data_IF_314179128518
#
_entry.id   IF_314179128518
#
_cell.length_a   1.000
_cell.length_b   1.000
_cell.length_c   1.000
_cell.angle_alpha   90.00
_cell.angle_beta   90.00
_cell.angle_gamma   90.00
#
_symmetry.space_group_name_H-M   'P 1'
#
loop_
_entity.id
_entity.type
_entity.pdbx_description
1 polymer ?
#
# COMPACT_ATOMS: atom_id res chain seq x y z
N UNK A 1 -52.04 5.64 21.82
CA UNK A 1 -51.01 4.77 21.60
C UNK A 1 -51.15 4.57 19.70
N UNK A 2 -50.26 5.93 19.03
CA UNK A 2 -50.82 5.41 17.68
C UNK A 2 -50.10 4.46 17.09
N UNK A 3 -50.94 3.53 16.57
CA UNK A 3 -50.29 2.27 15.94
C UNK A 3 -50.10 2.43 14.59
N UNK A 4 -48.41 2.06 14.23
CA UNK A 4 -48.18 2.67 12.54
C UNK A 4 -48.38 1.47 12.03
N UNK A 5 -48.88 2.64 10.38
CA UNK A 5 -49.34 1.01 9.91
C UNK A 5 -48.48 0.12 9.33
N UNK A 6 -48.85 -1.25 8.92
CA UNK A 6 -47.46 -2.34 8.76
C UNK A 6 -46.38 -2.10 7.49
N UNK A 7 -47.09 -1.74 6.51
CA UNK A 7 -46.59 -1.19 5.10
C UNK A 7 -45.14 -0.27 5.49
N UNK A 8 -45.70 1.17 6.58
CA UNK A 8 -44.85 2.22 6.86
C UNK A 8 -43.63 1.53 7.61
N UNK A 9 -43.39 0.50 8.72
CA UNK A 9 -42.94 -0.05 9.55
C UNK A 9 -41.86 -0.90 9.08
N UNK A 10 -42.25 -1.85 7.92
CA UNK A 10 -42.10 -2.91 6.93
C UNK A 10 -40.66 -1.58 6.47
N UNK A 11 -41.22 -0.64 5.82
CA UNK A 11 -40.76 0.83 4.71
C UNK A 11 -39.07 0.98 5.65
N UNK A 12 -39.61 1.53 6.79
CA UNK A 12 -38.70 1.57 7.67
C UNK A 12 -37.37 0.36 8.33
N UNK A 13 -37.62 -0.79 8.41
CA UNK A 13 -37.04 -1.58 8.76
C UNK A 13 -36.48 -1.94 7.65
N UNK A 14 -36.73 -1.99 6.50
CA UNK A 14 -35.71 -2.46 4.66
C UNK A 14 -34.96 -0.81 4.93
N UNK A 15 -35.58 0.16 5.33
CA UNK A 15 -34.17 1.26 5.53
C UNK A 15 -33.06 0.91 6.21
N UNK A 16 -33.46 1.33 7.42
CA UNK A 16 -32.81 1.01 8.41
C UNK A 16 -32.10 -0.53 8.06
N UNK A 17 -32.31 -1.89 7.54
CA UNK A 17 -31.13 -2.62 7.19
C UNK A 17 -30.53 -2.27 5.92
N UNK A 18 -30.46 -1.72 5.49
CA UNK A 18 -30.13 -1.07 4.02
C UNK A 18 -29.26 0.22 4.61
N UNK A 19 -29.24 0.87 5.19
CA UNK A 19 -28.40 1.60 5.94
C UNK A 19 -27.18 0.98 6.59
N UNK A 20 -27.72 0.18 7.88
CA UNK A 20 -26.44 -0.91 8.49
C UNK A 20 -25.90 -1.60 7.23
N UNK A 21 -26.25 -2.67 6.50
CA UNK A 21 -25.47 -3.24 4.71
C UNK A 21 -24.45 -1.76 4.50
N UNK A 22 -25.00 -0.75 4.46
CA UNK A 22 -24.31 0.33 3.57
C UNK A 22 -23.04 0.85 4.20
N UNK A 23 -22.93 0.94 5.54
CA UNK A 23 -22.01 1.50 6.59
C UNK A 23 -21.18 0.30 6.96
N UNK A 24 -21.92 -0.73 6.78
CA UNK A 24 -20.27 -1.86 6.85
C UNK A 24 -19.75 -2.56 5.95
N UNK A 25 -20.39 -2.08 4.02
CA UNK A 25 -19.82 -2.48 3.35
C UNK A 25 -18.60 -0.67 3.15
N UNK A 26 -19.22 0.28 3.55
CA UNK A 26 -18.19 1.29 3.78
C UNK A 26 -16.84 1.20 4.65
N UNK A 27 -17.53 0.38 5.54
CA UNK A 27 -16.47 0.08 6.59
C UNK A 27 -15.08 -1.19 6.21
N UNK A 28 -15.98 -2.18 5.68
CA UNK A 28 -14.95 -3.35 4.58
C UNK A 28 -13.97 -2.62 3.94
N UNK A 29 -14.71 -1.69 2.87
CA UNK A 29 -13.74 -0.83 1.82
C UNK A 29 -12.95 -0.15 2.07
N UNK A 30 -12.96 0.67 3.86
CA UNK A 30 -12.28 1.52 4.33
C UNK A 30 -10.65 0.55 5.23
N UNK A 31 -10.96 -0.42 5.59
CA UNK A 31 -10.13 -1.41 6.01
C UNK A 31 -9.35 -2.16 5.03
N UNK A 32 -10.47 -2.67 4.24
CA UNK A 32 -9.73 -3.38 3.20
C UNK A 32 -8.97 -3.08 1.69
N UNK A 33 -9.67 -2.09 1.25
CA UNK A 33 -9.09 -1.30 0.35
C UNK A 33 -7.66 -0.60 0.14
N UNK A 34 -7.35 -0.39 1.70
CA UNK A 34 -6.46 0.45 1.53
C UNK A 34 -5.11 -0.21 1.91
N UNK A 35 -4.76 -1.27 2.34
CA UNK A 35 -4.11 -2.35 2.21
C UNK A 35 -3.93 -3.35 0.68
N UNK A 36 -4.97 -3.16 0.05
CA UNK A 36 -4.80 -3.59 -1.77
C UNK A 36 -4.01 -2.30 -2.74
N UNK A 37 -4.41 -1.02 -2.22
CA UNK A 37 -3.98 0.36 -2.61
C UNK A 37 -2.30 0.06 -2.31
N UNK A 38 -2.13 -0.14 -1.33
CA UNK A 38 -0.64 -0.42 -0.80
C UNK A 38 0.22 -1.18 -1.62
N UNK A 39 -0.40 -2.45 -2.02
CA UNK A 39 0.72 -3.63 -2.95
C UNK A 39 0.46 -3.24 -4.01
N UNK A 40 -0.29 -2.47 -4.78
CA UNK A 40 -0.36 -2.33 -6.24
C UNK A 40 0.26 -1.14 -6.53
N UNK A 41 0.72 -0.22 -5.35
CA UNK A 41 1.44 1.28 -5.32
C UNK A 41 2.86 0.89 -5.39
N UNK A 42 3.15 -0.24 -4.38
CA UNK A 42 4.45 -0.54 -4.75
C UNK A 42 5.34 -1.46 -5.86
N UNK A 43 3.91 -2.27 -6.12
CA UNK A 43 4.37 -2.78 -7.88
C UNK A 43 4.41 -1.92 -8.58
N UNK A 44 3.72 -0.80 -8.62
CA UNK A 44 3.88 0.13 -9.61
C UNK A 44 4.98 0.93 -9.80
N UNK A 45 5.68 1.08 -8.43
CA UNK A 45 6.86 1.92 -8.70
C UNK A 45 7.89 0.61 -8.90
N UNK A 46 8.20 -0.27 -8.53
CA UNK A 46 9.40 -1.13 -8.79
C UNK A 46 8.84 -2.28 -9.89
N UNK A 47 7.96 -1.72 -10.57
CA UNK A 47 7.72 -2.36 -12.00
C UNK A 47 7.76 -4.06 -11.84
N UNK A 48 7.35 -4.30 -11.07
CA UNK A 48 6.58 -5.74 -10.84
C UNK A 48 8.43 -6.10 -10.42
N UNK A 49 9.13 -6.29 -10.32
CA UNK A 49 10.02 -6.57 -9.87
C UNK A 49 10.12 -6.59 -7.96
N UNK A 50 9.49 -7.26 -7.63
CA UNK A 50 9.68 -7.44 -6.44
C UNK A 50 9.70 -9.21 -5.78
N UNK A 51 10.80 -9.38 -4.96
CA UNK A 51 10.74 -10.45 -4.69
C UNK A 51 10.13 -10.40 -3.42
N UNK A 52 9.73 -9.80 -2.30
CA UNK A 52 9.56 -9.39 -0.80
C UNK A 52 8.42 -8.23 -0.73
N UNK A 53 7.45 -8.57 -0.66
CA UNK A 53 6.20 -7.89 0.52
C UNK A 53 5.95 -8.25 1.85
N UNK A 54 5.91 -7.32 2.20
CA UNK A 54 5.27 -7.73 3.62
C UNK A 54 4.80 -6.43 4.61
N UNK A 55 3.14 -6.79 5.21
CA UNK A 55 3.38 -5.30 6.16
C UNK A 55 2.50 -5.83 7.32
N UNK A 56 3.73 -6.23 8.45
CA UNK A 56 3.79 -6.35 9.90
C UNK A 56 3.73 -5.16 10.71
N UNK A 57 2.70 -5.34 11.79
CA UNK A 57 2.63 -4.31 12.64
C UNK A 57 3.29 -3.03 12.35
N UNK A 58 2.82 -2.66 11.09
CA UNK A 58 3.01 -1.03 10.64
C UNK A 58 3.92 -0.72 9.82
N UNK A 59 5.03 -1.98 10.04
CA UNK A 59 6.52 -2.04 9.38
C UNK A 59 6.11 -2.66 7.66
N UNK A 60 6.49 -2.09 6.44
CA UNK A 60 6.60 -2.28 5.32
C UNK A 60 7.29 -2.74 4.92
N UNK A 61 7.94 -4.05 4.79
CA UNK A 61 9.24 -4.56 4.46
C UNK A 61 9.43 -4.81 2.69
N UNK A 62 10.28 -4.04 2.19
CA UNK A 62 9.83 -4.61 0.44
C UNK A 62 11.27 -5.12 -0.16
N UNK A 63 11.43 -5.94 -0.59
CA UNK A 63 12.77 -6.38 -1.55
C UNK A 63 12.64 -6.38 -3.02
N UNK A 64 13.05 -5.48 -3.82
CA UNK A 64 13.28 -5.88 -5.03
C UNK A 64 14.62 -5.80 -6.13
N UNK A 65 14.30 -6.37 -6.96
CA UNK A 65 15.26 -6.82 -7.68
C UNK A 65 15.39 -5.77 -9.05
N UNK A 66 16.04 -4.88 -9.29
CA UNK A 66 16.05 -3.56 -10.16
C UNK A 66 17.21 -3.87 -11.50
N UNK A 67 16.35 -4.21 -12.55
CA UNK A 67 16.93 -4.32 -13.85
C UNK A 67 17.92 -3.13 -14.65
N UNK A 68 18.37 -3.82 -15.48
CA UNK A 68 19.14 -2.33 -16.64
C UNK A 68 20.78 -2.43 -15.97
N UNK A 69 21.15 -3.27 -15.35
CA UNK A 69 22.82 -3.47 -14.86
C UNK A 69 23.23 -3.91 -16.18
N UNK A 70 24.18 -3.62 -16.22
CA UNK A 70 25.35 -3.76 -17.64
C UNK A 70 27.07 -4.09 -16.66
N UNK A 71 26.95 -3.83 -15.16
CA UNK A 71 27.93 -4.44 -14.75
C UNK A 71 29.34 -3.14 -14.49
N UNK A 72 28.99 -2.38 -15.39
CA UNK A 72 29.72 -1.19 -15.22
C UNK A 72 29.65 0.07 -14.57
N UNK A 73 31.13 1.07 -14.19
CA UNK A 73 30.77 2.06 -12.67
C UNK A 73 29.59 2.99 -13.24
N UNK A 74 29.26 3.07 -14.31
CA UNK A 74 28.57 4.60 -14.83
C UNK A 74 26.83 4.05 -14.57
N UNK A 75 26.67 2.44 -14.88
CA UNK A 75 25.86 2.19 -14.89
C UNK A 75 25.40 1.60 -13.58
N UNK A 76 26.10 1.38 -12.82
CA UNK A 76 25.70 1.21 -10.98
C UNK A 76 25.65 2.86 -10.71
N UNK A 77 26.18 3.78 -11.14
CA UNK A 77 25.92 5.18 -10.44
C UNK A 77 24.35 5.18 -10.75
N UNK A 78 24.20 5.27 -11.83
CA UNK A 78 22.73 5.06 -12.64
C UNK A 78 21.97 4.44 -11.94
N UNK A 79 21.65 3.14 -11.69
CA UNK A 79 21.34 2.17 -10.73
C UNK A 79 21.05 2.59 -9.68
N UNK A 80 21.98 2.87 -8.49
CA UNK A 80 22.01 3.87 -7.45
C UNK A 80 20.99 5.21 -7.46
N UNK A 81 20.86 5.85 -8.53
CA UNK A 81 20.29 6.83 -8.39
C UNK A 81 18.72 6.60 -8.63
N UNK A 82 18.45 5.88 -9.44
CA UNK A 82 16.92 5.10 -9.58
C UNK A 82 16.05 4.52 -8.28
N UNK A 83 17.65 3.76 -7.71
CA UNK A 83 16.87 3.25 -6.94
C UNK A 83 16.09 3.69 -5.70
N UNK A 84 17.15 5.07 -5.30
CA UNK A 84 17.19 5.95 -4.43
C UNK A 84 15.81 7.19 -4.93
N UNK A 85 15.23 6.56 -6.37
CA UNK A 85 14.18 7.79 -6.62
C UNK A 85 13.01 6.72 -6.14
N UNK A 86 13.50 5.64 -6.58
CA UNK A 86 11.78 5.02 -6.65
C UNK A 86 11.61 4.51 -5.02
N UNK A 87 12.78 4.88 -4.24
CA UNK A 87 12.45 4.57 -2.46
C UNK A 87 11.84 6.18 -1.94
N UNK A 88 11.95 6.93 -2.68
CA UNK A 88 11.23 8.20 -2.59
C UNK A 88 10.04 8.29 -3.42
N UNK A 89 10.02 8.14 -3.56
CA UNK A 89 8.26 7.73 -4.57
C UNK A 89 7.73 6.91 -3.41
N UNK A 90 8.12 6.35 -3.44
CA UNK A 90 7.55 4.99 -2.23
C UNK A 90 6.83 5.77 -0.96
N UNK A 91 7.94 6.81 -0.74
CA UNK A 91 7.76 7.62 0.54
C UNK A 91 6.53 8.14 0.66
N UNK A 92 6.51 9.13 -0.70
CA UNK A 92 5.53 10.38 -0.81
C UNK A 92 4.32 9.54 -0.86
N UNK A 93 4.42 8.26 -1.70
CA UNK A 93 3.22 7.91 -1.84
C UNK A 93 2.31 7.21 -0.69
N UNK A 94 3.22 6.65 0.42
CA UNK A 94 2.64 6.50 1.49
C UNK A 94 2.18 7.51 2.50
N UNK A 95 2.82 8.31 1.99
CA UNK A 95 2.35 9.97 3.25
C UNK A 95 1.26 10.13 2.33
N UNK A 96 1.56 10.68 1.60
CA UNK A 96 0.08 11.43 0.47
C UNK A 96 -1.38 10.70 0.66
N UNK A 97 -0.80 9.09 0.23
CA UNK A 97 -2.27 8.11 0.97
C UNK A 97 -2.49 7.99 2.13
N UNK A 98 -1.94 8.18 3.11
CA UNK A 98 -2.02 7.92 4.23
C UNK A 98 -2.22 6.36 4.81
N UNK A 99 -1.54 5.36 4.34
CA UNK A 99 -1.07 4.35 4.42
C UNK A 99 -0.86 4.00 5.82
N UNK A 100 -1.80 2.57 6.48
CA UNK A 100 -1.46 2.54 7.79
C UNK A 100 0.01 1.94 7.70
N UNK A 101 0.88 2.67 7.69
CA UNK A 101 2.53 2.41 8.09
C UNK A 101 3.11 3.20 8.83
N UNK A 102 4.01 2.95 9.20
CA UNK A 102 4.93 4.04 10.53
C UNK A 102 6.13 3.54 9.85
N UNK A 103 6.79 2.45 9.54
CA UNK A 103 8.07 2.58 8.83
C UNK A 103 8.39 1.48 7.85
N UNK A 104 8.87 2.23 6.60
CA UNK A 104 9.58 1.41 5.57
C UNK A 104 11.19 0.47 5.42
N UNK A 105 10.84 -0.46 5.34
CA UNK A 105 12.30 -0.70 5.43
C UNK A 105 12.05 -1.51 3.56
N UNK A 106 13.45 -1.17 2.87
CA UNK A 106 13.36 -1.25 1.68
C UNK A 106 14.80 -1.49 1.38
N UNK A 107 15.11 -3.02 0.70
CA UNK A 107 16.28 -3.44 0.43
C UNK A 107 15.89 -3.43 -1.04
N UNK A 108 16.86 -2.73 -2.28
CA UNK A 108 17.64 -2.72 -3.21
C UNK A 108 18.25 -3.52 -3.77
N UNK A 109 18.49 -4.65 -4.93
CA UNK A 109 19.04 -5.88 -4.82
C UNK A 109 19.37 -5.35 -6.55
N UNK A 110 20.90 -5.59 -6.83
CA UNK A 110 21.19 -5.52 -8.21
C UNK A 110 22.48 -6.98 -8.26
N UNK A 111 21.81 -7.46 -9.04
CA UNK A 111 22.06 -8.89 -9.14
C UNK A 111 22.93 -9.85 -8.37
N UNK A 112 21.92 -9.66 -7.47
CA UNK A 112 22.54 -10.79 -5.74
C UNK A 112 24.12 -9.59 -5.21
N UNK A 113 24.36 -8.80 -5.78
CA UNK A 113 25.87 -8.54 -5.08
C UNK A 113 25.71 -7.33 -4.39
N UNK A 114 25.38 -6.32 -4.99
CA UNK A 114 24.62 -5.14 -4.75
C UNK A 114 23.12 -4.52 -3.82
N UNK A 115 23.38 -3.50 -2.79
CA UNK A 115 22.15 -3.43 -2.06
C UNK A 115 21.91 -2.03 -1.72
N UNK A 116 21.16 -1.81 -1.87
CA UNK A 116 20.73 -0.01 -1.42
C UNK A 116 19.76 -0.27 -0.46
N UNK A 117 19.73 0.08 1.09
CA UNK A 117 19.19 -0.72 2.46
C UNK A 117 18.62 0.51 2.63
N UNK A 118 17.20 1.08 3.15
CA UNK A 118 16.80 1.95 3.65
C UNK A 118 15.78 1.78 4.68
N UNK A 119 16.06 2.32 5.83
CA UNK A 119 14.68 2.20 6.86
C UNK A 119 14.43 3.79 6.77
N UNK A 120 12.85 4.08 6.23
CA UNK A 120 12.37 5.27 6.51
C UNK A 120 10.99 5.31 7.65
N UNK A 121 11.31 6.36 8.32
CA UNK A 121 9.79 6.23 9.61
C UNK A 121 8.99 7.44 8.83
N UNK A 122 7.95 6.83 9.00
CA UNK A 122 6.99 7.93 8.55
C UNK A 122 6.64 9.05 9.59
N UNK A 123 5.83 10.01 9.05
CA UNK A 123 5.93 11.33 10.09
C UNK A 123 4.01 11.43 10.27
#
# INVERSE_FOLDING_TARGET
MISMPRKLKLTLEITLVSLIALSCAFFVYRMLGKPLGLHHTVTRIFDDHIDVYRVKDGILTIRAEAEGWDGTGWSQSNAQRDGLRKINKLYAAVVMEKYLVKQIDVTVTYYGNKQIEQTLYIK
#
